data_IF_612614881191
#
_entry.id   IF_612614881191
#
_cell.length_a   1.000
_cell.length_b   1.000
_cell.length_c   1.000
_cell.angle_alpha   90.00
_cell.angle_beta   90.00
_cell.angle_gamma   90.00
#
_symmetry.space_group_name_H-M   'P 1'
#
loop_
_entity.id
_entity.type
_entity.pdbx_description
1 polymer ?
#
# COMPACT_ATOMS: atom_id res chain seq x y z
N UNK A 1 -28.37 -23.79 -43.14
CA UNK A 1 -26.64 -24.09 -42.50
C UNK A 1 -26.42 -22.46 -42.37
N UNK A 2 -26.32 -22.24 -41.04
CA UNK A 2 -25.31 -21.47 -40.81
C UNK A 2 -25.69 -20.88 -39.30
N UNK A 3 -24.49 -21.38 -38.23
CA UNK A 3 -24.60 -20.91 -37.15
C UNK A 3 -23.58 -19.67 -37.31
N UNK A 4 -23.66 -19.06 -36.32
CA UNK A 4 -22.38 -18.05 -35.45
C UNK A 4 -22.92 -18.03 -34.23
N UNK A 5 -23.14 -18.44 -33.11
CA UNK A 5 -21.69 -18.85 -32.17
C UNK A 5 -20.97 -17.71 -32.19
N UNK A 6 -20.57 -16.55 -31.27
CA UNK A 6 -19.93 -16.35 -30.82
C UNK A 6 -20.05 -15.04 -29.37
N UNK A 7 -19.83 -14.92 -28.17
CA UNK A 7 -19.40 -14.04 -27.28
C UNK A 7 -19.63 -12.91 -27.06
N UNK A 8 -20.75 -12.99 -25.74
CA UNK A 8 -21.50 -11.97 -24.90
C UNK A 8 -20.38 -11.83 -23.82
N UNK A 9 -18.78 -12.03 -24.13
CA UNK A 9 -18.54 -11.51 -22.48
C UNK A 9 -18.67 -10.22 -22.14
N UNK A 10 -19.78 -10.55 -20.82
CA UNK A 10 -20.14 -9.61 -19.56
C UNK A 10 -18.24 -8.93 -19.12
N UNK A 11 -18.27 -7.59 -19.47
CA UNK A 11 -17.50 -6.51 -18.95
C UNK A 11 -17.56 -6.73 -17.40
N UNK A 12 -17.15 -7.67 -16.75
CA UNK A 12 -17.09 -7.14 -15.18
C UNK A 12 -16.08 -5.97 -14.99
N UNK A 13 -16.88 -4.87 -15.32
CA UNK A 13 -16.44 -3.71 -14.92
C UNK A 13 -16.94 -3.27 -13.34
N UNK A 14 -16.22 -4.57 -12.66
CA UNK A 14 -16.19 -4.03 -11.15
C UNK A 14 -14.95 -3.73 -10.68
N UNK A 15 -14.56 -2.28 -11.31
CA UNK A 15 -13.51 -1.56 -10.62
C UNK A 15 -14.06 -0.98 -9.36
N UNK A 16 -13.91 -1.83 -8.35
CA UNK A 16 -14.32 -0.69 -7.33
C UNK A 16 -13.42 -0.01 -7.16
N UNK A 17 -13.35 1.43 -7.40
CA UNK A 17 -12.95 2.05 -6.93
C UNK A 17 -12.24 1.96 -5.19
N UNK A 18 -11.61 1.03 -5.49
CA UNK A 18 -10.59 1.26 -4.58
C UNK A 18 -9.98 2.95 -4.01
N UNK A 19 -9.99 3.73 -3.14
CA UNK A 19 -9.22 4.51 -3.03
C UNK A 19 -7.92 3.86 -2.20
N UNK A 20 -7.06 3.76 -3.67
CA UNK A 20 -5.77 3.52 -2.95
C UNK A 20 -5.36 4.87 -3.25
N UNK A 21 -4.64 5.43 -1.82
CA UNK A 21 -4.38 6.85 -1.78
C UNK A 21 -2.71 6.85 -2.37
N UNK A 22 -3.18 7.76 -3.46
CA UNK A 22 -2.64 8.74 -3.79
C UNK A 22 -1.00 9.22 -3.26
N UNK A 23 0.04 7.76 -2.98
CA UNK A 23 0.90 7.91 -1.79
C UNK A 23 0.58 8.89 -1.02
N UNK A 24 0.83 8.31 0.13
CA UNK A 24 0.50 8.24 1.53
C UNK A 24 2.08 8.75 1.64
N UNK A 25 2.31 10.50 1.78
CA UNK A 25 3.56 11.13 2.20
C UNK A 25 3.16 11.44 3.74
N UNK A 26 3.69 10.11 4.64
CA UNK A 26 3.58 10.48 6.08
C UNK A 26 5.44 11.27 6.72
N UNK A 27 5.17 12.24 7.35
CA UNK A 27 6.34 12.92 8.03
C UNK A 27 7.35 11.41 8.50
N UNK A 28 6.47 10.40 9.29
CA UNK A 28 7.14 9.38 10.17
C UNK A 28 7.51 8.52 9.13
N UNK A 29 7.20 8.52 7.77
CA UNK A 29 7.77 7.62 6.81
C UNK A 29 9.16 8.58 5.80
N UNK A 30 9.15 9.39 5.81
CA UNK A 30 10.53 9.80 4.86
C UNK A 30 11.99 9.09 5.62
N UNK A 31 12.56 9.24 5.17
CA UNK A 31 14.25 9.54 5.63
C UNK A 31 14.45 10.83 6.61
N UNK A 32 15.20 10.52 8.22
CA UNK A 32 14.91 11.28 8.76
C UNK A 32 15.82 12.53 8.17
N UNK A 33 16.53 12.74 6.93
CA UNK A 33 16.95 13.66 5.92
C UNK A 33 15.94 14.53 5.63
N UNK A 34 14.99 13.99 4.82
CA UNK A 34 13.45 14.58 4.37
C UNK A 34 12.17 14.58 4.87
N UNK A 35 11.83 14.33 6.39
CA UNK A 35 11.17 14.95 7.19
C UNK A 35 11.62 16.39 7.80
N UNK A 36 12.85 16.27 7.83
CA UNK A 36 13.24 17.79 8.30
C UNK A 36 13.04 18.87 7.35
N UNK A 37 13.48 18.34 5.90
CA UNK A 37 13.17 19.10 4.51
C UNK A 37 11.22 19.17 4.74
N UNK A 38 10.53 17.83 4.74
CA UNK A 38 8.98 18.46 4.96
C UNK A 38 8.92 19.55 5.27
N UNK A 39 9.16 19.31 6.41
CA UNK A 39 8.83 20.39 7.78
C UNK A 39 9.35 21.83 7.85
N UNK A 40 10.35 22.35 6.50
CA UNK A 40 10.57 23.43 6.07
C UNK A 40 9.59 23.81 4.95
N UNK A 41 9.69 23.17 3.77
CA UNK A 41 9.65 23.48 2.83
C UNK A 41 7.91 22.94 2.09
N UNK A 42 7.25 22.38 3.17
CA UNK A 42 6.21 21.74 3.24
C UNK A 42 6.52 20.14 2.18
N UNK A 43 5.46 19.22 2.24
CA UNK A 43 5.13 17.87 1.17
C UNK A 43 5.41 18.39 -0.01
N UNK A 44 4.32 19.31 -0.95
CA UNK A 44 4.74 19.68 -2.49
C UNK A 44 5.92 20.11 -2.38
N UNK A 45 7.04 20.64 -1.70
CA UNK A 45 7.96 21.32 -2.00
C UNK A 45 9.00 20.04 -2.06
N UNK A 46 9.14 19.32 -1.13
CA UNK A 46 9.63 18.12 -0.99
C UNK A 46 9.11 16.76 -2.03
N UNK A 47 8.26 16.83 -2.55
CA UNK A 47 7.73 16.03 -3.69
C UNK A 47 8.32 16.61 -4.87
N UNK A 48 7.90 18.00 -5.11
CA UNK A 48 9.03 18.59 -6.48
C UNK A 48 10.53 18.90 -6.35
N UNK A 49 10.75 18.34 -5.37
CA UNK A 49 12.24 18.02 -5.01
C UNK A 49 12.75 16.12 -5.73
N UNK A 50 11.76 15.58 -4.90
CA UNK A 50 12.05 14.66 -5.77
C UNK A 50 12.02 14.27 -6.83
N UNK A 51 10.85 14.57 -7.47
CA UNK A 51 10.46 14.58 -8.86
C UNK A 51 11.43 15.27 -9.99
N UNK A 52 11.99 16.06 -9.72
CA UNK A 52 12.90 17.36 -10.28
C UNK A 52 14.57 16.63 -10.39
N UNK A 53 14.71 16.35 -9.26
CA UNK A 53 16.36 16.17 -8.62
C UNK A 53 16.37 14.94 -7.88
N UNK A 54 15.34 14.03 -7.95
CA UNK A 54 15.48 12.87 -7.46
C UNK A 54 17.15 12.38 -7.83
N UNK A 55 17.60 11.51 -7.14
CA UNK A 55 18.96 10.47 -7.38
C UNK A 55 20.12 11.14 -7.25
N UNK A 56 19.74 13.03 -7.34
CA UNK A 56 21.33 13.92 -6.98
C UNK A 56 22.21 13.96 -5.49
N UNK A 57 22.79 13.69 -5.64
CA UNK A 57 23.68 14.77 -4.50
C UNK A 57 23.87 16.43 -4.85
N UNK A 58 22.93 17.29 -3.85
CA UNK A 58 23.41 18.49 -4.04
C UNK A 58 23.77 19.19 -3.04
N UNK A 59 24.89 20.28 -3.31
CA UNK A 59 25.38 20.92 -2.29
C UNK A 59 24.15 22.06 -1.74
N UNK A 60 24.43 22.21 -0.95
CA UNK A 60 23.16 23.05 0.11
C UNK A 60 24.19 24.31 0.85
N UNK A 61 25.55 24.79 -0.09
CA UNK A 61 26.24 26.11 -0.12
C UNK A 61 25.33 27.18 -0.72
N UNK A 62 25.99 28.11 -1.26
CA UNK A 62 25.72 29.41 -1.53
C UNK A 62 25.10 29.05 -2.97
N UNK A 63 24.09 29.85 -3.11
CA UNK A 63 22.33 29.57 -4.25
C UNK A 63 22.65 28.37 -4.76
N UNK A 64 22.48 27.11 -4.48
CA UNK A 64 22.28 25.96 -5.25
C UNK A 64 21.09 26.71 -6.17
N UNK A 65 21.53 26.71 -7.69
CA UNK A 65 20.66 27.46 -8.12
C UNK A 65 19.82 26.51 -8.86
N UNK A 66 20.52 25.25 -8.73
CA UNK A 66 19.07 23.68 -8.97
C UNK A 66 17.96 23.91 -8.00
N UNK A 67 18.16 24.10 -6.43
CA UNK A 67 17.26 24.61 -5.64
C UNK A 67 16.04 25.55 -5.82
N UNK A 68 17.31 26.88 -6.45
CA UNK A 68 16.38 27.94 -6.46
C UNK A 68 15.01 27.78 -8.03
N UNK A 69 15.77 27.39 -8.82
CA UNK A 69 15.12 27.02 -9.66
C UNK A 69 13.63 25.32 -9.89
N UNK A 70 13.49 24.50 -9.05
CA UNK A 70 12.99 24.15 -8.16
C UNK A 70 11.81 24.32 -7.49
N UNK A 71 12.08 25.25 -6.17
CA UNK A 71 11.61 25.51 -5.29
C UNK A 71 11.28 27.05 -4.93
N UNK A 72 11.95 27.63 -5.90
CA UNK A 72 11.82 29.45 -5.38
C UNK A 72 13.21 29.79 -4.74
N UNK A 73 13.02 30.80 -5.00
CA UNK A 73 14.37 31.43 -3.91
C UNK A 73 14.48 31.76 -2.48
N UNK A 74 12.86 31.70 -2.17
CA UNK A 74 12.78 32.20 -0.54
C UNK A 74 12.82 30.43 0.35
N UNK A 75 11.99 29.40 -0.39
CA UNK A 75 12.41 28.27 -0.22
C UNK A 75 13.75 27.23 -0.06
N UNK A 76 14.50 28.16 -1.13
CA UNK A 76 15.96 27.71 -1.31
C UNK A 76 16.64 28.32 0.42
N UNK A 77 16.70 29.51 0.55
CA UNK A 77 16.92 29.97 1.15
C UNK A 77 16.55 29.51 2.99
N UNK A 78 15.29 29.28 2.98
CA UNK A 78 15.26 28.75 3.72
C UNK A 78 15.37 27.25 4.53
N UNK A 79 15.31 26.27 3.70
CA UNK A 79 16.24 25.42 3.48
C UNK A 79 17.71 25.14 3.45
N UNK A 80 18.64 26.02 2.93
CA UNK A 80 19.98 25.95 4.08
C UNK A 80 20.12 26.92 5.20
N UNK A 81 19.41 27.78 5.08
CA UNK A 81 19.36 27.81 7.05
C UNK A 81 18.92 26.84 8.15
N UNK A 82 18.63 25.77 7.45
CA UNK A 82 17.72 25.04 8.69
C UNK A 82 19.29 23.40 8.10
N UNK A 83 18.91 23.54 7.01
CA UNK A 83 20.10 22.34 6.69
C UNK A 83 21.81 22.96 6.85
N UNK A 84 21.95 23.68 6.71
CA UNK A 84 23.97 24.43 7.21
C UNK A 84 24.13 24.38 5.85
N UNK A 85 25.63 24.10 5.39
CA UNK A 85 26.31 23.63 4.76
C UNK A 85 26.59 22.16 4.91
N UNK A 86 26.71 21.69 3.37
CA UNK A 86 26.93 20.25 2.65
C UNK A 86 26.16 19.59 1.86
N UNK A 87 26.58 18.65 1.55
CA UNK A 87 26.10 17.60 0.88
C UNK A 87 24.66 16.98 1.46
N UNK A 88 23.53 17.13 0.49
CA UNK A 88 22.54 16.47 0.57
C UNK A 88 22.40 15.59 -0.11
N UNK A 89 21.47 14.17 -0.35
CA UNK A 89 20.81 13.22 -1.34
C UNK A 89 19.60 13.37 -1.40
N UNK A 90 19.14 13.64 -2.81
CA UNK A 90 17.86 14.16 -3.02
C UNK A 90 17.32 12.24 -3.52
N UNK A 91 16.33 11.90 -2.64
CA UNK A 91 15.56 10.83 -2.88
C UNK A 91 14.60 10.52 -4.30
N UNK A 92 14.73 9.54 -4.67
CA UNK A 92 14.12 9.80 -5.92
C UNK A 92 12.50 9.71 -5.76
N UNK A 93 12.10 9.22 -4.21
CA UNK A 93 10.44 9.32 -3.85
C UNK A 93 10.78 9.76 -2.19
N UNK A 94 9.65 10.51 -1.72
CA UNK A 94 9.31 11.16 -0.81
C UNK A 94 9.47 9.70 0.30
N UNK A 95 8.00 8.98 0.36
CA UNK A 95 8.50 8.01 1.04
C UNK A 95 9.86 6.48 1.16
N UNK A 96 10.19 6.86 2.12
CA UNK A 96 11.22 5.56 2.42
C UNK A 96 10.70 4.16 1.88
N UNK A 97 12.13 3.21 1.59
CA UNK A 97 11.69 2.19 0.69
C UNK A 97 10.34 1.21 1.62
N UNK A 98 11.03 1.15 3.11
CA UNK A 98 10.34 0.25 4.33
C UNK A 98 8.81 0.97 4.20
N UNK A 99 8.94 2.27 4.30
CA UNK A 99 7.50 2.48 4.03
C UNK A 99 6.53 2.13 3.01
N UNK A 100 6.90 2.33 1.46
CA UNK A 100 6.90 2.02 0.83
C UNK A 100 6.26 0.58 0.39
N UNK A 101 6.87 -0.36 1.29
CA UNK A 101 6.85 -1.70 0.94
C UNK A 101 5.83 -2.03 2.58
N UNK A 102 5.37 -1.52 3.24
CA UNK A 102 4.31 -1.75 4.37
C UNK A 102 2.85 -0.99 3.69
N UNK A 103 2.87 0.10 2.96
CA UNK A 103 1.77 0.66 2.18
C UNK A 103 1.63 -0.37 0.97
N UNK A 104 2.44 -0.93 0.19
CA UNK A 104 2.17 -2.42 -0.65
C UNK A 104 1.33 -2.90 0.08
N UNK A 105 2.03 -3.71 0.89
CA UNK A 105 1.30 -4.37 1.98
C UNK A 105 -0.06 -4.60 2.42
N UNK A 106 -0.19 -3.33 3.09
CA UNK A 106 -1.49 -2.76 3.63
C UNK A 106 -2.28 -2.56 2.66
N UNK A 107 -2.49 -1.74 1.15
CA UNK A 107 -3.08 -1.72 0.16
C UNK A 107 -3.47 -3.42 -0.49
N UNK A 108 -2.65 -4.62 -0.67
CA UNK A 108 -3.01 -5.73 -0.66
C UNK A 108 -4.07 -6.54 0.21
N UNK A 109 -3.81 -6.26 1.98
CA UNK A 109 -4.31 -6.57 3.17
C UNK A 109 -5.90 -6.16 2.86
N UNK A 110 -6.08 -4.47 2.21
CA UNK A 110 -7.60 -4.27 2.02
C UNK A 110 -8.36 -4.49 0.99
N UNK A 111 -7.60 -5.15 0.20
CA UNK A 111 -8.03 -6.03 -1.07
C UNK A 111 -7.79 -5.58 -2.00
N UNK A 112 -6.61 -4.36 -2.51
CA UNK A 112 -6.26 -4.09 -3.91
C UNK A 112 -5.72 -4.70 -4.77
N UNK A 113 -6.00 -4.86 -5.92
CA UNK A 113 -5.65 -5.92 -7.07
C UNK A 113 -3.97 -5.66 -7.62
N UNK A 114 -3.02 -6.49 -7.05
CA UNK A 114 -1.66 -6.27 -7.60
C UNK A 114 -1.62 -5.23 -8.99
N UNK A 115 -2.53 -4.93 -10.11
CA UNK A 115 -2.16 -4.41 -11.13
C UNK A 115 -2.10 -2.83 -10.28
N UNK A 116 -3.47 -2.25 -9.84
CA UNK A 116 -4.03 -0.95 -8.93
C UNK A 116 -2.64 -0.83 -8.42
N UNK A 117 -2.20 -1.66 -7.34
CA UNK A 117 -1.09 -1.13 -6.63
C UNK A 117 -0.06 -0.76 -7.16
N UNK A 118 0.65 -2.11 -8.13
CA UNK A 118 1.71 -1.28 -9.19
C UNK A 118 1.38 0.24 -10.01
N UNK A 119 0.30 0.02 -10.64
CA UNK A 119 -0.25 1.60 -11.24
C UNK A 119 -0.03 2.73 -10.24
N UNK A 120 -0.15 2.86 -8.91
CA UNK A 120 -0.42 3.34 -7.70
C UNK A 120 1.00 3.92 -7.45
N UNK A 121 1.82 2.70 -7.06
CA UNK A 121 3.38 3.06 -6.50
C UNK A 121 4.46 3.31 -7.65
N UNK A 122 3.90 3.45 -9.10
CA UNK A 122 4.84 3.45 -10.22
C UNK A 122 6.13 2.17 -9.97
N UNK A 123 5.42 1.15 -9.71
CA UNK A 123 6.32 0.00 -10.07
C UNK A 123 5.45 -1.03 -11.26
N UNK A 124 6.84 -1.83 -11.38
CA UNK A 124 6.30 -3.14 -12.29
C UNK A 124 5.54 -4.09 -11.08
N UNK A 125 5.00 -5.09 -12.07
CA UNK A 125 3.66 -6.13 -11.02
C UNK A 125 4.54 -7.16 -10.39
N UNK A 126 5.88 -6.70 -11.03
CA UNK A 126 6.83 -7.96 -10.54
C UNK A 126 7.59 -8.06 -9.47
N UNK A 127 7.52 -6.39 -9.10
CA UNK A 127 8.27 -5.50 -8.42
C UNK A 127 7.74 -5.90 -7.30
N UNK A 128 5.81 -5.54 -7.20
CA UNK A 128 5.09 -5.49 -6.12
C UNK A 128 4.98 -6.89 -5.54
N UNK A 129 4.66 -8.08 -6.61
CA UNK A 129 5.10 -9.77 -6.16
C UNK A 129 6.21 -9.99 -5.08
N UNK A 130 7.40 -9.55 -5.59
CA UNK A 130 8.83 -8.93 -4.77
C UNK A 130 8.67 -9.04 -3.03
N UNK A 131 8.12 -7.91 -3.23
CA UNK A 131 7.59 -7.70 -2.01
C UNK A 131 6.24 -7.87 -1.22
N UNK A 132 5.94 -8.45 -1.88
CA UNK A 132 4.59 -8.96 -1.09
C UNK A 132 5.14 -10.76 -0.66
N UNK A 133 5.84 -11.13 -1.46
CA UNK A 133 6.33 -12.71 -1.44
C UNK A 133 7.68 -12.35 0.39
N UNK A 134 8.82 -11.30 0.13
CA UNK A 134 9.86 -11.43 1.30
C UNK A 134 8.40 -10.30 2.62
N UNK A 135 7.39 -10.22 2.19
CA UNK A 135 6.13 -10.13 3.80
C UNK A 135 5.83 -11.64 3.80
N UNK A 136 5.56 -12.44 2.30
CA UNK A 136 5.02 -13.68 3.18
C UNK A 136 5.79 -15.10 3.66
N UNK A 137 7.16 -14.51 3.04
CA UNK A 137 8.53 -15.31 3.77
C UNK A 137 8.22 -15.54 5.37
N UNK A 138 8.14 -14.32 5.72
CA UNK A 138 8.25 -14.47 7.60
C UNK A 138 6.93 -14.97 7.81
N UNK A 139 5.82 -15.02 7.51
CA UNK A 139 4.91 -16.22 8.33
C UNK A 139 4.81 -17.56 7.43
N UNK A 140 4.87 -18.51 8.93
CA UNK A 140 4.34 -19.88 8.69
C UNK A 140 3.33 -20.25 8.06
N UNK A 141 3.78 -20.56 6.94
CA UNK A 141 2.34 -21.76 6.23
C UNK A 141 1.87 -22.64 6.90
N UNK A 142 0.81 -22.09 7.49
CA UNK A 142 -0.25 -22.73 8.26
C UNK A 142 -0.21 -24.26 7.76
N UNK A 143 -0.26 -25.74 8.67
CA UNK A 143 -0.71 -27.02 7.73
C UNK A 143 -1.93 -26.87 7.96
N UNK A 144 -3.31 -27.71 6.85
CA UNK A 144 -4.08 -27.67 6.21
C UNK A 144 -5.52 -28.25 7.66
N UNK A 145 -4.90 -29.02 8.91
CA UNK A 145 -5.22 -29.11 9.93
C UNK A 145 -5.36 -27.54 10.86
N UNK A 146 -4.34 -26.70 10.72
CA UNK A 146 -4.61 -25.15 11.10
C UNK A 146 -5.53 -24.10 10.06
N UNK A 147 -5.48 -24.41 9.18
CA UNK A 147 -5.92 -23.40 8.11
C UNK A 147 -7.41 -22.89 8.92
N UNK A 148 -8.44 -23.85 8.97
CA UNK A 148 -9.81 -24.13 9.14
C UNK A 148 -10.14 -23.33 10.08
N UNK A 149 -9.13 -23.62 11.33
CA UNK A 149 -9.83 -22.65 12.91
C UNK A 149 -9.24 -21.64 12.64
N UNK A 150 -7.57 -20.96 12.10
CA UNK A 150 -7.14 -19.85 11.89
C UNK A 150 -8.22 -18.29 10.96
N UNK A 151 -9.08 -19.30 9.80
CA UNK A 151 -9.79 -18.36 8.91
C UNK A 151 -11.10 -18.45 9.79
N UNK A 152 -11.63 -18.78 10.42
CA UNK A 152 -12.94 -19.02 11.29
C UNK A 152 -12.72 -18.09 12.36
N UNK A 153 -11.40 -17.84 12.99
CA UNK A 153 -11.30 -17.13 14.67
C UNK A 153 -11.23 -15.89 13.77
N UNK A 154 -10.28 -15.55 12.49
CA UNK A 154 -10.31 -14.23 12.04
C UNK A 154 -11.53 -13.36 11.42
N UNK A 155 -12.57 -14.55 10.98
CA UNK A 155 -13.87 -13.88 10.76
C UNK A 155 -14.62 -13.85 11.77
N UNK A 156 -14.55 -14.32 12.97
CA UNK A 156 -15.45 -14.32 13.95
C UNK A 156 -15.02 -13.02 14.43
N UNK A 157 -13.70 -12.25 14.83
CA UNK A 157 -12.84 -10.86 15.10
C UNK A 157 -13.65 -10.41 13.81
N UNK A 158 -14.21 -10.19 12.96
CA UNK A 158 -14.41 -9.62 11.83
C UNK A 158 -14.01 -9.29 11.26
N UNK A 159 -13.05 -9.99 10.73
CA UNK A 159 -11.99 -9.43 9.39
C UNK A 159 -12.39 -9.79 7.94
N UNK A 160 -12.43 -9.01 7.47
CA UNK A 160 -12.85 -9.19 5.99
C UNK A 160 -12.22 -10.22 5.45
N UNK A 161 -12.60 -10.77 4.25
CA UNK A 161 -12.04 -11.90 3.02
C UNK A 161 -10.86 -11.72 2.53
N UNK A 162 -10.41 -10.41 2.47
CA UNK A 162 -9.57 -9.89 1.83
C UNK A 162 -8.21 -10.18 2.75
N UNK A 163 -8.48 -9.33 3.73
CA UNK A 163 -7.41 -9.70 4.59
C UNK A 163 -6.82 -11.30 5.25
N UNK A 164 -8.21 -12.05 5.62
CA UNK A 164 -8.20 -13.01 5.86
C UNK A 164 -6.78 -13.89 4.92
N UNK A 165 -7.37 -14.35 3.78
CA UNK A 165 -6.77 -14.55 2.59
C UNK A 165 -5.28 -14.23 2.99
N UNK A 166 -5.06 -12.92 3.20
CA UNK A 166 -3.75 -12.53 2.88
C UNK A 166 -2.92 -12.70 4.18
N UNK A 167 -3.57 -13.02 5.63
CA UNK A 167 -2.93 -13.02 6.46
C UNK A 167 -2.48 -14.72 7.40
N UNK A 168 -3.49 -15.58 6.65
CA UNK A 168 -3.57 -16.62 6.68
C UNK A 168 -2.31 -17.96 5.41
N UNK A 169 -2.19 -16.78 4.53
CA UNK A 169 -1.39 -16.93 2.97
C UNK A 169 -2.23 -17.90 2.42
N UNK A 170 -3.76 -17.92 2.27
CA UNK A 170 -4.40 -18.95 1.48
C UNK A 170 -5.13 -17.64 0.30
N UNK A 171 -6.03 -18.34 -1.09
CA UNK A 171 -6.48 -17.60 -1.49
C UNK A 171 -8.24 -17.16 -1.12
N UNK A 172 -9.21 -16.51 -1.77
CA UNK A 172 -10.23 -15.89 -1.37
C UNK A 172 -10.94 -16.84 -1.49
N UNK A 173 -11.30 -17.54 -2.64
CA UNK A 173 -11.74 -18.99 -2.44
C UNK A 173 -11.85 -19.47 -1.91
N UNK A 174 -10.65 -20.23 -1.04
CA UNK A 174 -10.84 -21.18 0.10
C UNK A 174 -11.24 -20.36 1.42
N UNK A 175 -11.07 -19.29 1.42
CA UNK A 175 -11.78 -18.72 2.87
C UNK A 175 -13.22 -18.81 2.77
N UNK A 176 -13.36 -18.57 1.59
CA UNK A 176 -14.67 -18.29 1.30
C UNK A 176 -15.59 -19.65 1.21
N UNK A 177 -14.92 -20.68 0.92
CA UNK A 177 -15.38 -22.22 0.69
C UNK A 177 -15.49 -22.17 2.22
N UNK A 178 -14.08 -22.21 2.93
CA UNK A 178 -14.22 -22.47 4.72
C UNK A 178 -15.40 -21.73 5.56
N UNK A 179 -15.85 -20.55 5.04
CA UNK A 179 -17.01 -19.91 5.74
C UNK A 179 -18.44 -20.07 5.25
N UNK A 180 -18.42 -20.57 3.82
CA UNK A 180 -19.79 -20.95 3.64
C UNK A 180 -20.47 -22.51 3.80
N UNK A 181 -19.10 -23.23 4.36
CA UNK A 181 -19.16 -24.41 5.33
C UNK A 181 -19.38 -24.35 6.85
N UNK A 182 -19.64 -23.04 6.95
CA UNK A 182 -19.60 -22.66 8.22
C UNK A 182 -21.23 -23.39 9.17
N UNK A 183 -21.13 -24.28 10.01
CA UNK A 183 -22.39 -24.20 11.06
C UNK A 183 -22.95 -23.24 11.41
N UNK A 184 -24.22 -22.75 10.52
CA UNK A 184 -24.69 -21.46 11.51
C UNK A 184 -25.20 -21.59 13.11
N UNK A 185 -24.53 -21.26 13.48
CA UNK A 185 -24.71 -21.01 15.58
C UNK A 185 -25.23 -19.48 15.62
N UNK A 186 -26.31 -19.95 15.47
CA UNK A 186 -27.05 -18.20 15.30
C UNK A 186 -28.69 -18.61 14.81
N UNK A 187 -29.17 -19.32 14.43
CA UNK A 187 -30.58 -19.62 14.74
C UNK A 187 -30.83 -19.90 16.78
N UNK A 188 -30.93 -18.74 17.59
CA UNK A 188 -31.28 -18.88 19.04
C UNK A 188 -32.74 -18.90 18.51
N UNK A 189 -33.80 -19.98 17.71
CA UNK A 189 -34.88 -19.41 18.38
C UNK A 189 -35.33 -19.29 19.73
N UNK A 190 -35.63 -18.06 20.21
CA UNK A 190 -36.02 -17.52 21.38
C UNK A 190 -37.48 -18.53 21.24
N UNK A 191 -37.58 -19.78 22.17
CA UNK A 191 -39.06 -20.53 22.05
C UNK A 191 -39.38 -19.72 23.70
N UNK A 192 -39.84 -18.65 23.41
CA UNK A 192 -40.59 -18.00 24.45
C UNK A 192 -41.85 -18.81 24.42
N UNK A 193 -41.51 -20.06 25.63
CA UNK A 193 -42.60 -20.44 26.83
C UNK A 193 -42.80 -19.77 28.10
N UNK A 194 -43.66 -20.21 28.31
CA UNK A 194 -44.46 -20.05 29.48
C UNK A 194 -44.76 -18.64 30.07
N UNK A 195 -45.83 -17.88 31.23
CA UNK A 195 -47.03 -19.04 31.31
C UNK A 195 -48.18 -18.28 31.31
#
# INVERSE_FOLDING_TARGET
MTNPDQASAGQRDQSRELTIPKVIIDEDTATPSMADIIGVIGEDGAQLLCDRLGGLCLDVGPPNQRFIDVLGLEKAVELRKHMGTGRFFVPRTLISREARHKAIVQARRDGARVHDIAIAFGLGERQVYEVLAKHRQRRPKLSETELKPAILRLADEGTGVPQIAFDVGTNQQTVLRILRDRPVSGHTRRIGKQS
#
